data_IF_096828223290
#
_entry.id   IF_096828223290
#
_cell.length_a   1.000
_cell.length_b   1.000
_cell.length_c   1.000
_cell.angle_alpha   90.00
_cell.angle_beta   90.00
_cell.angle_gamma   90.00
#
_symmetry.space_group_name_H-M   'P 1'
#
loop_
_entity.id
_entity.type
_entity.pdbx_description
1 polymer ?
#
# COMPACT_ATOMS: atom_id res chain seq x y z
N UNK A 1 6.04 -17.15 -29.39
CA UNK A 1 6.32 -16.90 -27.96
C UNK A 1 6.82 -15.62 -27.32
N UNK A 2 5.76 -14.69 -26.82
CA UNK A 2 6.51 -13.76 -26.40
C UNK A 2 7.64 -13.64 -25.76
N UNK A 3 8.41 -13.24 -25.30
CA UNK A 3 9.11 -12.46 -24.12
C UNK A 3 8.69 -11.82 -23.35
N UNK A 4 8.66 -12.83 -22.29
CA UNK A 4 7.85 -11.71 -21.16
C UNK A 4 8.98 -10.56 -20.62
N UNK A 5 8.66 -9.60 -21.12
CA UNK A 5 9.83 -8.72 -20.80
C UNK A 5 9.26 -8.09 -19.19
N UNK A 6 10.23 -8.72 -18.23
CA UNK A 6 9.93 -8.69 -16.85
C UNK A 6 10.05 -7.09 -16.63
N UNK A 7 8.92 -6.20 -16.33
CA UNK A 7 9.40 -5.00 -15.62
C UNK A 7 10.14 -4.61 -14.24
N UNK A 8 11.23 -4.26 -14.40
CA UNK A 8 12.06 -3.68 -13.43
C UNK A 8 11.83 -2.52 -12.90
N UNK A 9 11.41 -1.85 -11.94
CA UNK A 9 11.61 -0.54 -11.42
C UNK A 9 13.18 -0.42 -10.74
N UNK A 10 13.59 0.35 -11.90
CA UNK A 10 14.95 0.26 -11.25
C UNK A 10 15.66 0.79 -9.83
N UNK A 11 14.46 2.05 -9.02
CA UNK A 11 14.71 2.43 -7.87
C UNK A 11 13.99 0.99 -7.27
N UNK A 12 12.98 0.29 -7.11
CA UNK A 12 12.31 -0.95 -6.50
C UNK A 12 13.71 -1.97 -6.51
N UNK A 13 14.84 -2.09 -7.79
CA UNK A 13 15.64 -2.66 -7.38
C UNK A 13 16.57 -2.68 -6.73
N UNK A 14 17.25 -0.86 -6.64
CA UNK A 14 18.12 -0.31 -5.74
C UNK A 14 17.88 -0.82 -4.73
N UNK A 15 16.38 -0.82 -4.05
CA UNK A 15 15.65 -0.84 -2.71
C UNK A 15 15.99 -2.67 -2.48
N UNK A 16 15.58 -3.58 -3.62
CA UNK A 16 15.40 -4.48 -3.57
C UNK A 16 16.86 -5.20 -2.75
N UNK A 17 17.83 -4.37 -4.18
CA UNK A 17 19.27 -4.63 -3.69
C UNK A 17 20.05 -3.54 -3.33
N UNK A 18 19.71 -3.00 -2.60
CA UNK A 18 20.68 -1.89 -1.77
C UNK A 18 20.62 -2.08 -0.10
N UNK A 19 21.01 -1.18 0.31
CA UNK A 19 21.51 -1.34 1.64
C UNK A 19 19.56 -1.10 2.62
N UNK A 20 19.16 -2.02 2.77
CA UNK A 20 17.81 -2.38 3.88
C UNK A 20 18.45 -1.44 4.65
N UNK A 21 17.58 -0.81 5.70
CA UNK A 21 18.02 -0.09 7.12
C UNK A 21 17.72 -1.88 7.82
N UNK A 22 18.43 -1.66 8.85
CA UNK A 22 18.45 -3.18 9.39
C UNK A 22 17.17 -3.15 10.61
N UNK A 23 16.22 -4.08 10.08
CA UNK A 23 14.83 -4.25 10.70
C UNK A 23 13.58 -3.69 9.62
N UNK A 24 12.66 -3.79 9.97
CA UNK A 24 11.51 -3.78 9.16
C UNK A 24 11.12 -2.56 9.36
N UNK A 25 10.57 -2.29 7.62
CA UNK A 25 10.42 -1.28 7.19
C UNK A 25 9.05 -0.40 7.83
N UNK A 26 8.46 -0.97 7.83
CA UNK A 26 6.98 -1.01 8.55
C UNK A 26 6.84 -0.27 9.38
N UNK A 27 7.47 -1.16 10.85
CA UNK A 27 7.75 -0.93 12.25
C UNK A 27 9.03 0.55 12.53
N UNK A 28 9.81 1.14 11.28
CA UNK A 28 10.43 2.18 11.39
C UNK A 28 9.42 3.40 10.89
N UNK A 29 8.70 2.87 10.20
CA UNK A 29 7.33 4.11 9.58
C UNK A 29 6.75 4.44 10.62
N UNK A 30 6.13 3.25 11.17
CA UNK A 30 5.40 3.17 12.64
C UNK A 30 5.89 4.13 13.51
N UNK A 31 7.07 3.97 14.22
CA UNK A 31 7.84 4.56 14.98
C UNK A 31 8.53 6.35 14.57
N UNK A 32 8.15 6.34 13.60
CA UNK A 32 8.55 7.78 12.77
C UNK A 32 10.13 8.16 12.61
N UNK A 33 11.06 6.85 11.95
CA UNK A 33 12.31 6.71 11.90
C UNK A 33 12.50 7.78 10.79
N UNK A 34 13.53 8.67 11.08
CA UNK A 34 14.10 9.59 9.76
C UNK A 34 14.19 8.21 8.82
N UNK A 35 15.12 6.71 8.83
CA UNK A 35 15.35 6.21 7.60
C UNK A 35 14.64 5.85 6.81
N UNK A 36 13.50 5.87 6.53
CA UNK A 36 12.69 5.67 6.44
C UNK A 36 11.36 6.96 5.57
N UNK A 37 10.62 6.54 4.62
CA UNK A 37 9.11 7.73 4.24
C UNK A 37 8.39 7.08 4.53
N UNK A 38 7.32 8.03 5.97
CA UNK A 38 6.61 7.76 6.49
C UNK A 38 5.38 8.33 5.31
N UNK A 39 4.76 7.71 4.33
CA UNK A 39 3.14 8.07 3.78
C UNK A 39 2.06 7.30 4.52
N UNK A 40 2.14 7.23 5.55
CA UNK A 40 0.85 6.71 6.72
C UNK A 40 -0.24 8.18 6.50
N UNK A 41 -1.54 7.89 6.21
CA UNK A 41 -2.61 8.61 6.39
C UNK A 41 -3.70 8.36 7.40
N UNK A 42 -3.67 7.23 7.80
CA UNK A 42 -4.23 6.81 8.95
C UNK A 42 -3.46 5.76 9.73
N UNK A 43 -3.94 6.56 11.61
CA UNK A 43 -3.89 5.12 12.30
C UNK A 43 -4.55 5.60 13.24
N UNK A 44 -4.84 4.06 14.16
CA UNK A 44 -5.50 3.88 15.31
C UNK A 44 -4.48 2.84 15.93
N UNK A 45 -5.28 2.26 17.09
CA UNK A 45 -4.29 1.55 18.21
C UNK A 45 -3.99 0.34 17.78
N UNK A 46 -4.76 -0.47 16.61
CA UNK A 46 -4.29 -1.48 16.14
C UNK A 46 -3.58 -1.56 14.82
N UNK A 47 -3.88 -0.66 13.88
CA UNK A 47 -3.78 -0.56 12.34
C UNK A 47 -3.45 0.24 12.19
N UNK A 48 -2.36 0.62 11.09
CA UNK A 48 -1.67 2.17 9.98
C UNK A 48 -2.07 1.66 8.54
N UNK A 49 -2.63 2.95 8.24
CA UNK A 49 -2.83 2.41 6.75
C UNK A 49 -1.64 3.48 6.33
N UNK A 50 -1.22 3.56 4.79
CA UNK A 50 -0.19 3.92 4.62
C UNK A 50 -0.03 3.88 2.84
N UNK A 51 0.27 5.11 2.15
CA UNK A 51 0.07 4.94 0.54
C UNK A 51 1.72 4.38 0.31
N UNK A 52 1.68 2.77 -0.51
CA UNK A 52 2.83 2.33 -0.83
C UNK A 52 3.92 3.42 -1.49
N UNK A 53 5.42 3.66 -1.30
CA UNK A 53 6.06 3.89 -2.08
C UNK A 53 6.55 4.20 -3.07
N UNK A 54 6.29 2.67 -3.49
CA UNK A 54 6.47 2.43 -4.92
C UNK A 54 5.08 1.55 -5.38
N UNK A 55 4.34 1.92 -6.02
CA UNK A 55 2.79 1.41 -5.98
C UNK A 55 2.69 1.07 -7.31
N UNK A 56 1.63 0.16 -7.46
CA UNK A 56 1.59 -0.84 -8.96
C UNK A 56 0.25 0.20 -9.46
N UNK A 57 -0.41 1.56 -8.90
CA UNK A 57 -1.13 2.01 -9.42
C UNK A 57 -1.24 3.48 -8.90
N UNK A 58 -1.42 4.64 -9.12
CA UNK A 58 -2.03 5.54 -8.11
C UNK A 58 -2.93 5.14 -7.48
N UNK A 59 -2.82 5.77 -5.80
CA UNK A 59 -3.68 5.33 -4.52
C UNK A 59 -3.23 3.91 -4.03
N UNK A 60 -2.31 3.43 -4.62
CA UNK A 60 -2.06 1.88 -3.85
C UNK A 60 -1.72 2.18 -2.52
N UNK A 61 -2.75 1.60 -1.52
CA UNK A 61 -2.34 1.34 -0.33
C UNK A 61 -2.36 0.24 0.44
N UNK A 62 -1.56 0.24 1.87
CA UNK A 62 -1.29 -1.05 2.45
C UNK A 62 -1.28 -0.18 3.60
N UNK A 63 -2.17 -1.52 4.43
CA UNK A 63 -3.00 -1.62 5.59
C UNK A 63 -2.17 -2.84 6.27
N UNK A 64 -2.01 -2.79 7.23
CA UNK A 64 -0.83 -3.09 8.22
C UNK A 64 -1.22 -3.36 10.03
N UNK A 65 -1.04 -4.05 10.60
CA UNK A 65 -1.09 -4.14 12.16
C UNK A 65 0.15 -3.46 12.94
N UNK A 66 -0.29 -2.69 13.97
CA UNK A 66 0.76 -1.96 14.59
C UNK A 66 1.77 -2.65 15.52
N UNK A 67 1.53 -3.67 15.46
CA UNK A 67 2.59 -4.85 16.11
C UNK A 67 2.78 -5.50 14.76
N UNK A 68 3.94 -6.25 15.11
CA UNK A 68 4.93 -6.53 13.97
C UNK A 68 4.55 -8.14 14.07
N UNK A 69 3.51 -8.43 13.19
CA UNK A 69 3.63 -9.99 12.22
C UNK A 69 3.79 -9.91 11.33
N UNK A 70 4.27 -11.01 10.71
CA UNK A 70 4.16 -11.77 9.30
C UNK A 70 2.84 -12.51 8.38
N UNK A 71 2.34 -13.21 9.57
CA UNK A 71 1.10 -13.71 8.70
C UNK A 71 -0.22 -13.73 9.16
N UNK A 72 -0.97 -13.62 8.54
CA UNK A 72 -2.99 -13.22 8.78
C UNK A 72 -3.29 -14.00 9.54
N UNK A 73 -2.69 -15.65 10.08
CA UNK A 73 -3.02 -16.25 11.46
C UNK A 73 -2.75 -15.89 12.72
N UNK A 74 -1.63 -14.95 12.71
CA UNK A 74 -1.44 -14.25 13.71
C UNK A 74 -2.32 -13.50 14.72
N UNK A 75 -2.95 -12.96 13.59
CA UNK A 75 -4.34 -11.82 14.19
C UNK A 75 -5.13 -12.30 14.81
N UNK A 76 -5.60 -11.44 15.70
CA UNK A 76 -6.65 -11.53 17.13
C UNK A 76 -7.97 -11.30 16.40
N UNK A 77 -8.85 -12.11 16.91
CA UNK A 77 -10.25 -11.42 16.73
C UNK A 77 -11.09 -10.03 16.48
N UNK A 78 -10.02 -9.35 17.49
CA UNK A 78 -10.26 -7.84 17.20
C UNK A 78 -9.56 -7.64 16.45
N UNK A 79 -8.33 -7.44 15.65
CA UNK A 79 -7.91 -7.37 14.85
C UNK A 79 -8.49 -7.44 12.99
N UNK A 80 -8.97 -9.11 13.17
CA UNK A 80 -9.76 -9.51 11.99
C UNK A 80 -10.81 -8.44 11.77
N UNK A 81 -11.70 -8.18 12.79
CA UNK A 81 -13.32 -7.27 12.50
C UNK A 81 -12.60 -5.81 12.46
N UNK A 82 -11.62 -5.16 13.04
CA UNK A 82 -10.70 -3.85 12.83
C UNK A 82 -10.52 -3.77 11.36
N UNK A 83 -9.41 -4.69 10.91
CA UNK A 83 -9.07 -4.73 9.36
C UNK A 83 -10.13 -4.58 8.67
N UNK A 84 -11.16 -5.08 8.65
CA UNK A 84 -12.27 -5.65 7.70
C UNK A 84 -13.09 -4.28 7.50
N UNK A 85 -13.05 -3.44 9.06
CA UNK A 85 -13.66 -2.29 9.04
C UNK A 85 -12.53 -0.76 8.42
N UNK A 86 -11.51 -1.23 8.87
CA UNK A 86 -10.84 -0.15 7.78
C UNK A 86 -10.63 -0.27 6.62
N UNK A 87 -10.48 -1.86 5.97
CA UNK A 87 -10.56 -1.45 4.68
C UNK A 87 -11.73 -1.06 3.89
N UNK A 88 -13.04 -1.09 4.36
CA UNK A 88 -14.24 -0.70 3.50
C UNK A 88 -14.03 0.68 3.97
N UNK A 89 -13.94 1.05 4.86
CA UNK A 89 -13.45 2.53 5.08
C UNK A 89 -12.53 3.50 3.83
N UNK A 90 -11.54 2.94 3.82
CA UNK A 90 -10.28 3.11 2.90
C UNK A 90 -10.66 2.92 1.51
N UNK A 91 -11.80 1.98 1.12
CA UNK A 91 -11.84 1.98 -0.21
C UNK A 91 -13.17 3.07 -0.98
N UNK A 92 -13.63 3.50 0.29
CA UNK A 92 -14.59 4.57 0.43
C UNK A 92 -13.81 6.14 -0.04
N UNK A 93 -12.62 6.01 1.02
CA UNK A 93 -11.71 7.03 0.44
C UNK A 93 -11.42 7.37 -0.46
N UNK A 94 -11.08 6.11 -1.39
CA UNK A 94 -10.65 5.38 -2.44
C UNK A 94 -11.37 6.20 -3.92
N UNK A 95 -12.16 5.69 -3.19
CA UNK A 95 -13.58 6.33 -4.04
C UNK A 95 -13.84 7.47 -5.00
N UNK A 96 -13.72 8.40 -3.72
CA UNK A 96 -13.55 10.07 -3.98
C UNK A 96 -12.02 10.32 -4.46
N UNK A 97 -11.01 9.82 -3.93
CA UNK A 97 -9.64 10.83 -4.34
C UNK A 97 -9.58 9.82 -5.53
N UNK A 98 -9.89 8.64 -6.11
CA UNK A 98 -9.08 8.49 -7.16
C UNK A 98 -10.03 7.85 -8.24
N UNK A 99 -11.37 8.03 -8.03
CA UNK A 99 -12.35 7.07 -8.95
C UNK A 99 -12.17 5.61 -9.88
N UNK A 100 -11.13 4.72 -9.00
CA UNK A 100 -11.41 3.62 -9.61
C UNK A 100 -12.44 2.99 -10.50
N UNK A 101 -12.07 1.86 -11.09
CA UNK A 101 -12.82 1.26 -11.63
C UNK A 101 -13.15 -0.67 -11.13
N UNK A 102 -12.19 -0.65 -9.98
CA UNK A 102 -12.23 -1.54 -9.35
C UNK A 102 -11.34 -1.90 -8.42
N UNK A 103 -10.99 -3.38 -7.67
CA UNK A 103 -9.44 -2.91 -6.69
C UNK A 103 -9.36 -4.48 -6.73
N UNK A 104 -7.55 -4.54 -7.21
CA UNK A 104 -7.33 -5.55 -6.40
C UNK A 104 -6.73 -5.69 -4.56
N UNK A 105 -7.31 -6.95 -4.11
CA UNK A 105 -7.32 -6.95 -2.67
C UNK A 105 -6.76 -8.09 -2.39
N UNK A 106 -5.84 -7.93 -1.50
CA UNK A 106 -4.96 -9.42 -1.25
C UNK A 106 -3.55 -8.77 -0.26
N UNK A 107 -2.83 -9.96 0.48
CA UNK A 107 -1.33 -9.91 1.22
C UNK A 107 -0.38 -10.97 -0.22
N UNK A 108 0.68 -10.89 0.08
CA UNK A 108 1.72 -10.81 -0.35
C UNK A 108 2.59 -12.42 0.81
N UNK A 109 2.16 -13.42 1.69
CA UNK A 109 2.78 -13.70 2.47
C UNK A 109 3.47 -14.97 2.17
N UNK A 110 5.20 -14.74 2.52
CA UNK A 110 6.76 -15.28 2.67
C UNK A 110 7.03 -15.01 1.02
N UNK A 111 8.61 -14.90 1.29
CA UNK A 111 8.86 -14.48 -0.35
C UNK A 111 8.60 -15.30 -1.47
N UNK A 112 8.48 -16.70 -1.75
CA UNK A 112 7.51 -16.93 -2.74
C UNK A 112 6.20 -16.92 -3.51
N UNK A 113 5.26 -15.85 -2.55
CA UNK A 113 4.46 -15.35 -2.93
C UNK A 113 4.83 -14.03 -3.02
N UNK A 114 6.16 -13.02 -2.86
CA UNK A 114 6.57 -11.90 -3.46
C UNK A 114 6.62 -11.00 -2.58
N UNK A 115 6.18 -11.50 -1.00
CA UNK A 115 6.55 -10.80 -0.17
C UNK A 115 8.30 -9.80 0.16
N UNK A 116 8.13 -8.58 -0.07
CA UNK A 116 9.43 -7.83 0.26
C UNK A 116 9.56 -7.64 1.43
N UNK A 117 8.53 -7.18 2.08
CA UNK A 117 8.63 -6.64 3.32
C UNK A 117 7.90 -7.79 4.71
N UNK A 118 8.70 -8.17 5.58
CA UNK A 118 8.29 -9.41 6.56
C UNK A 118 7.60 -8.82 7.60
N UNK A 119 6.68 -8.35 7.51
CA UNK A 119 5.11 -7.67 8.51
C UNK A 119 3.99 -7.82 7.33
N UNK A 120 3.11 -8.32 7.66
CA UNK A 120 2.02 -8.42 7.41
C UNK A 120 1.22 -7.56 6.53
N UNK A 121 1.02 -6.86 5.60
CA UNK A 121 0.41 -5.72 5.23
C UNK A 121 -0.66 -6.58 4.00
N UNK A 122 -1.92 -5.90 4.10
CA UNK A 122 -2.78 -5.91 2.99
C UNK A 122 -2.65 -5.13 1.92
N UNK A 123 -2.66 -5.23 0.86
CA UNK A 123 -2.71 -4.67 -0.34
C UNK A 123 -4.18 -3.99 -1.02
N UNK A 124 -4.26 -2.51 -0.60
CA UNK A 124 -5.38 -2.54 -1.49
C UNK A 124 -5.01 -1.26 -2.84
N UNK A 125 -5.56 -1.87 -4.04
CA UNK A 125 -5.52 -1.69 -5.29
C UNK A 125 -5.92 -0.94 -6.13
N UNK A 126 -6.19 0.57 -6.11
CA UNK A 126 -7.10 0.52 -7.28
C UNK A 126 -6.50 0.32 -8.97
N UNK A 127 -7.89 -0.07 -9.50
CA UNK A 127 -7.78 -0.38 -10.70
C UNK A 127 -8.67 0.68 -11.85
N UNK A 128 -7.40 0.88 -12.84
CA UNK A 128 -8.47 2.01 -13.74
C UNK A 128 -7.98 0.88 -15.11
N UNK A 129 -9.51 1.63 -16.18
CA UNK A 129 -9.33 1.41 -17.82
C UNK A 129 -8.24 1.58 -18.35
N UNK A 130 -7.52 0.79 -19.62
CA UNK A 130 -6.37 1.26 -20.11
C UNK A 130 -5.23 1.84 -19.44
N UNK A 131 -4.64 0.51 -18.41
CA UNK A 131 -3.40 1.50 -17.09
C UNK A 131 -2.27 0.67 -17.96
N UNK A 132 -2.02 0.50 -19.39
CA UNK A 132 -1.34 0.16 -20.19
C UNK A 132 -1.19 1.67 -21.42
N UNK A 133 -0.47 2.39 -21.00
CA UNK A 133 -0.21 3.85 -22.12
C UNK A 133 0.57 3.38 -23.18
N UNK A 134 0.53 4.41 -24.30
CA UNK A 134 1.70 4.66 -25.42
C UNK A 134 2.95 4.61 -24.53
N UNK A 135 3.01 5.61 -23.73
CA UNK A 135 4.22 5.77 -22.79
C UNK A 135 5.00 4.48 -22.10
N UNK A 136 3.87 3.69 -21.59
CA UNK A 136 4.73 2.54 -20.86
C UNK A 136 5.18 1.69 -22.10
N UNK A 137 4.24 1.43 -23.68
CA UNK A 137 4.76 0.89 -24.19
C UNK A 137 6.17 1.10 -24.79
N UNK A 138 6.12 2.69 -25.13
CA UNK A 138 7.75 3.08 -25.47
C UNK A 138 8.80 3.23 -24.51
N UNK A 139 8.52 3.48 -23.04
CA UNK A 139 9.70 3.38 -22.55
C UNK A 139 10.33 1.57 -21.99
N UNK A 140 8.86 0.81 -22.13
CA UNK A 140 8.96 -0.60 -21.12
C UNK A 140 9.40 -0.75 -20.01
N UNK A 141 8.10 0.52 -19.76
CA UNK A 141 8.38 0.59 -18.14
C UNK A 141 6.89 1.46 -17.96
N UNK A 142 6.38 1.00 -16.77
CA UNK A 142 5.01 1.85 -16.62
C UNK A 142 5.48 3.30 -15.71
N UNK A 143 4.34 4.24 -16.52
CA UNK A 143 4.70 5.72 -15.77
C UNK A 143 4.23 5.70 -14.82
N UNK A 144 3.92 5.95 -13.81
CA UNK A 144 3.81 6.93 -12.31
C UNK A 144 3.08 7.98 -12.86
N UNK A 145 2.34 8.56 -12.56
CA UNK A 145 1.56 9.43 -13.21
C UNK A 145 1.48 10.93 -11.97
N UNK A 146 1.49 9.95 -10.54
CA UNK A 146 1.60 10.71 -9.79
C UNK A 146 2.41 10.62 -8.68
N UNK A 147 3.10 11.87 -7.37
CA UNK A 147 3.76 11.57 -6.84
C UNK A 147 3.15 10.80 -5.40
N UNK A 148 3.84 9.41 -4.99
CA UNK A 148 2.64 8.74 -3.59
C UNK A 148 2.86 9.58 -2.50
N UNK A 149 3.65 10.90 -2.33
CA UNK A 149 3.67 11.95 -1.19
C UNK A 149 2.65 13.09 -1.53
N UNK A 150 2.21 13.04 -2.60
CA UNK A 150 0.93 13.81 -3.74
C UNK A 150 -0.63 13.33 -2.99
N UNK A 151 -0.07 11.74 -3.13
CA UNK A 151 -1.51 10.92 -3.05
C UNK A 151 -1.70 11.06 -1.50
N UNK A 152 -0.33 10.61 -0.63
CA UNK A 152 -0.85 10.94 0.72
C UNK A 152 -1.26 11.86 1.58
N UNK A 153 -1.03 13.05 0.98
CA UNK A 153 -1.36 14.47 1.47
C UNK A 153 -2.62 14.22 1.02
N UNK A 154 -3.19 14.24 -0.06
CA UNK A 154 -4.85 14.19 -0.64
C UNK A 154 -5.93 13.10 0.43
N UNK A 155 -5.51 12.11 0.81
CA UNK A 155 -5.75 10.89 1.41
C UNK A 155 -6.00 11.18 2.80
N UNK A 156 -4.98 11.93 3.20
CA UNK A 156 -5.21 12.47 4.78
C UNK A 156 -5.88 13.32 4.74
N UNK A 157 -5.80 14.58 4.12
CA UNK A 157 -7.32 15.69 4.20
C UNK A 157 -8.39 15.07 4.19
N UNK A 158 -8.49 13.89 3.05
CA UNK A 158 -10.15 13.61 3.01
C UNK A 158 -10.29 12.36 4.48
N UNK A 159 -9.28 12.17 4.38
CA UNK A 159 -9.51 11.10 5.77
C UNK A 159 -9.99 12.05 7.12
N UNK A 160 -9.46 13.14 7.36
CA UNK A 160 -10.02 13.98 8.90
C UNK A 160 -11.04 14.69 8.35
N UNK A 161 -11.56 14.35 7.03
CA UNK A 161 -12.89 15.31 6.69
C UNK A 161 -13.59 13.68 7.10
N UNK A 162 -13.56 12.82 7.18
CA UNK A 162 -14.39 11.78 7.56
C UNK A 162 -13.62 10.34 8.17
N UNK A 163 -13.38 10.70 9.28
CA UNK A 163 -13.04 9.98 10.25
C UNK A 163 -13.19 8.26 10.35
N UNK A 164 -12.49 7.55 10.56
CA UNK A 164 -12.61 6.49 10.76
C UNK A 164 -13.76 5.99 12.06
N UNK A 165 -14.87 5.24 12.00
CA UNK A 165 -15.54 4.78 12.92
C UNK A 165 -16.16 3.63 12.73
N UNK A 166 -16.01 2.74 13.98
CA UNK A 166 -16.66 1.10 13.70
C UNK A 166 -18.22 1.54 13.42
N UNK A 167 -18.81 2.44 13.36
CA UNK A 167 -20.45 2.17 14.07
C UNK A 167 -21.28 2.56 12.74
N UNK A 168 -20.34 2.07 11.14
CA UNK A 168 -21.15 2.44 10.18
C UNK A 168 -20.96 1.26 9.67
N UNK A 169 -22.33 0.23 10.18
CA UNK A 169 -22.87 -0.24 9.12
C UNK A 169 -23.77 -0.36 7.97
#
# INVERSE_FOLDING_TARGET
MGDGGYFFNFEKMSYVKGRHPAGCILCMARDHSPDVVDLSIWRDDLFIAAVNLYPYNPGHLLLYPVRHVEDVRELTAEEEVRLAAAQRWLLGLLDRACAPHGYNIGYNMGGAAGASIGHLHLHLIPRYPRETGIADLIAGRRVLVEDPRETARRLRELAAQEPFSMSRS
#
